data_IF_664414454131
#
_entry.id   IF_664414454131
#
_cell.length_a   1.000
_cell.length_b   1.000
_cell.length_c   1.000
_cell.angle_alpha   90.00
_cell.angle_beta   90.00
_cell.angle_gamma   90.00
#
_symmetry.space_group_name_H-M   'P 1'
#
loop_
_entity.id
_entity.type
_entity.pdbx_description
1 polymer ?
#
# COMPACT_ATOMS: atom_id res chain seq x y z
N UNK A 1 -12.88 23.92 11.05
CA UNK A 1 -13.10 22.31 10.84
C UNK A 1 -13.29 21.79 11.78
N UNK A 2 -14.50 20.70 11.34
CA UNK A 2 -15.57 19.86 12.38
C UNK A 2 -14.63 19.07 13.00
N UNK A 3 -14.55 18.71 14.56
CA UNK A 3 -14.06 17.82 15.00
C UNK A 3 -14.40 16.02 14.37
N UNK A 4 -15.75 16.35 13.80
CA UNK A 4 -15.88 14.96 13.45
C UNK A 4 -15.14 14.23 11.96
N UNK A 5 -15.10 16.10 11.18
CA UNK A 5 -14.17 15.69 9.91
C UNK A 5 -12.93 14.97 10.14
N UNK A 6 -12.24 15.61 10.89
CA UNK A 6 -10.45 15.40 11.70
C UNK A 6 -10.48 13.96 11.96
N UNK A 7 -11.53 13.54 12.79
CA UNK A 7 -11.19 11.91 13.18
C UNK A 7 -12.13 11.17 12.00
N UNK A 8 -12.58 11.49 11.01
CA UNK A 8 -13.01 10.47 9.87
C UNK A 8 -11.20 10.75 8.83
N UNK A 9 -10.82 11.94 9.00
CA UNK A 9 -9.73 11.67 8.04
C UNK A 9 -8.44 11.06 8.56
N UNK A 10 -8.43 10.96 10.33
CA UNK A 10 -7.00 10.22 10.59
C UNK A 10 -7.66 8.74 10.84
N UNK A 11 -9.15 8.57 10.26
CA UNK A 11 -9.71 6.98 9.97
C UNK A 11 -9.06 6.27 8.83
N UNK A 12 -9.29 7.45 7.98
CA UNK A 12 -8.54 7.09 6.75
C UNK A 12 -7.42 7.44 6.48
N UNK A 13 -6.40 7.69 7.00
CA UNK A 13 -5.09 7.76 6.95
C UNK A 13 -4.53 6.54 7.85
N UNK A 14 -5.09 5.80 9.25
CA UNK A 14 -4.56 5.02 9.60
C UNK A 14 -4.61 3.56 8.60
N UNK A 15 -6.33 3.57 7.98
CA UNK A 15 -6.23 2.85 6.96
C UNK A 15 -5.50 2.33 5.67
N UNK A 16 -4.27 3.56 5.25
CA UNK A 16 -3.62 3.43 4.44
C UNK A 16 -2.60 3.18 5.02
N UNK A 17 -1.85 3.27 6.27
CA UNK A 17 -0.96 3.01 6.75
C UNK A 17 -0.70 1.53 7.19
N UNK A 18 -2.49 1.08 7.80
CA UNK A 18 -2.25 -0.36 7.96
C UNK A 18 -2.18 -1.55 6.59
N UNK A 19 -2.44 -1.05 5.57
CA UNK A 19 -2.46 -1.67 4.38
C UNK A 19 -1.18 -2.00 4.17
N UNK A 20 0.14 -0.56 4.00
CA UNK A 20 1.40 -0.43 3.49
C UNK A 20 2.11 -1.58 4.54
N UNK A 21 1.65 -1.02 5.61
CA UNK A 21 2.86 -2.19 7.08
C UNK A 21 2.47 -3.80 6.60
N UNK A 22 1.35 -4.24 6.09
CA UNK A 22 0.99 -5.43 5.67
C UNK A 22 1.26 -6.09 4.60
N UNK A 23 1.48 -4.96 3.95
CA UNK A 23 2.18 -5.08 2.46
C UNK A 23 3.36 -5.22 2.48
N UNK A 24 4.17 -4.71 3.03
CA UNK A 24 5.56 -4.66 3.92
C UNK A 24 5.90 -5.98 4.94
N UNK A 25 5.41 -6.39 5.62
CA UNK A 25 5.17 -7.63 6.16
C UNK A 25 5.10 -9.25 4.73
N UNK A 26 4.25 -8.73 4.15
CA UNK A 26 4.13 -9.71 3.24
C UNK A 26 5.11 -9.78 2.55
N UNK A 27 6.08 -8.73 2.09
CA UNK A 27 7.18 -9.02 1.11
C UNK A 27 8.25 -9.75 1.83
N UNK A 28 8.47 -9.44 2.98
CA UNK A 28 9.70 -9.92 4.04
C UNK A 28 9.26 -11.86 4.11
N UNK A 29 8.04 -11.96 4.52
CA UNK A 29 7.76 -13.51 4.97
C UNK A 29 7.27 -14.33 3.73
N UNK A 30 7.02 -13.69 2.38
CA UNK A 30 5.99 -14.44 2.03
C UNK A 30 7.29 -14.56 0.43
N UNK A 31 8.70 -14.13 0.72
CA UNK A 31 9.24 -14.31 -0.45
C UNK A 31 10.79 -14.91 0.05
N UNK A 32 10.44 -16.05 0.43
CA UNK A 32 12.36 -16.21 0.89
C UNK A 32 13.34 -16.81 0.04
N UNK A 33 12.90 -17.15 -1.36
CA UNK A 33 13.82 -17.85 -2.29
C UNK A 33 14.05 -17.00 -3.45
N UNK A 34 14.47 -15.74 -3.64
CA UNK A 34 15.46 -14.78 -4.42
C UNK A 34 16.90 -15.08 -3.87
N UNK A 35 17.58 -16.79 -4.06
CA UNK A 35 18.98 -16.79 -3.80
C UNK A 35 19.65 -16.20 -5.32
N UNK A 36 20.17 -14.91 -5.22
CA UNK A 36 20.38 -14.87 -7.31
C UNK A 36 21.86 -15.77 -7.35
N UNK A 37 21.57 -16.14 -8.65
CA UNK A 37 22.85 -17.45 -8.95
C UNK A 37 23.80 -16.43 -9.51
N UNK A 38 25.14 -16.20 -8.51
CA UNK A 38 26.27 -15.36 -8.46
C UNK A 38 27.27 -15.19 -9.97
N UNK A 39 26.89 -16.42 -10.82
CA UNK A 39 27.48 -17.02 -12.33
C UNK A 39 27.02 -15.88 -13.36
N UNK A 40 25.31 -16.15 -12.88
CA UNK A 40 24.70 -15.68 -13.88
C UNK A 40 24.53 -14.12 -13.78
N UNK A 41 24.45 -13.45 -12.65
CA UNK A 41 24.76 -12.50 -12.20
C UNK A 41 25.97 -11.02 -12.88
N UNK A 42 26.88 -11.01 -13.69
CA UNK A 42 27.37 -10.93 -14.40
C UNK A 42 27.04 -10.94 -15.78
N UNK A 43 26.92 -11.61 -16.58
CA UNK A 43 26.07 -11.57 -17.95
C UNK A 43 24.78 -10.89 -17.20
N UNK A 44 23.96 -10.87 -16.42
CA UNK A 44 23.35 -10.12 -15.48
C UNK A 44 23.25 -8.68 -15.97
N UNK A 45 24.52 -8.10 -15.60
CA UNK A 45 24.78 -6.47 -15.53
C UNK A 45 24.10 -5.58 -16.51
N UNK A 46 24.22 -6.67 -17.61
CA UNK A 46 23.92 -5.67 -18.80
C UNK A 46 22.34 -5.85 -18.99
N UNK A 47 22.00 -6.83 -18.67
CA UNK A 47 20.20 -7.12 -18.43
C UNK A 47 19.65 -6.04 -16.89
N UNK A 48 20.45 -5.86 -16.51
CA UNK A 48 19.81 -5.00 -15.18
C UNK A 48 20.13 -3.71 -15.38
N UNK A 49 20.91 -3.34 -16.68
CA UNK A 49 21.14 -2.09 -16.99
C UNK A 49 19.52 -1.80 -17.38
N UNK A 50 18.93 -2.28 -18.35
CA UNK A 50 17.70 -2.44 -18.63
C UNK A 50 16.14 -2.95 -17.83
N UNK A 51 16.78 -3.79 -16.66
CA UNK A 51 15.50 -4.75 -15.90
C UNK A 51 15.71 -4.03 -14.44
N UNK A 52 16.80 -2.85 -14.64
CA UNK A 52 16.51 -2.08 -13.22
C UNK A 52 15.44 -1.38 -13.04
N UNK A 53 14.51 -1.44 -14.02
CA UNK A 53 13.04 -0.98 -13.82
C UNK A 53 12.42 -2.59 -12.56
N UNK A 54 13.22 -2.80 -11.71
CA UNK A 54 13.29 -3.52 -10.38
C UNK A 54 11.96 -3.09 -9.93
N UNK A 55 10.96 -3.10 -9.92
CA UNK A 55 9.80 -2.74 -9.50
C UNK A 55 8.93 -2.65 -10.51
N UNK A 56 7.79 -3.95 -10.46
CA UNK A 56 6.52 -3.87 -11.10
C UNK A 56 6.21 -2.00 -11.00
N UNK A 57 5.65 -2.20 -12.19
CA UNK A 57 5.62 -0.73 -13.07
C UNK A 57 4.34 -0.55 -12.71
N UNK A 58 3.51 -0.97 -11.38
CA UNK A 58 2.25 -0.51 -11.00
C UNK A 58 2.37 1.53 -11.07
N UNK A 59 1.99 2.12 -12.14
CA UNK A 59 2.25 3.31 -12.85
C UNK A 59 2.30 4.04 -11.22
N UNK A 60 3.10 4.99 -10.53
CA UNK A 60 3.25 5.52 -10.06
C UNK A 60 1.58 6.51 -9.71
N UNK A 61 0.85 6.57 -10.79
CA UNK A 61 -0.94 6.93 -10.84
C UNK A 61 -1.96 5.79 -10.14
N UNK A 62 -1.18 4.69 -10.20
CA UNK A 62 -2.51 3.56 -9.61
C UNK A 62 -1.83 3.50 -8.25
N UNK A 63 -0.77 3.69 -7.82
CA UNK A 63 -0.22 3.53 -6.32
C UNK A 63 -1.28 5.20 -5.38
N UNK A 64 -1.10 6.38 -6.40
CA UNK A 64 -2.01 7.52 -6.11
C UNK A 64 -3.41 7.05 -5.78
N UNK A 65 -4.60 6.46 -6.95
CA UNK A 65 -5.65 6.35 -6.47
C UNK A 65 -5.37 4.99 -5.73
N UNK A 66 -4.63 4.35 -5.59
CA UNK A 66 -4.87 2.76 -4.42
C UNK A 66 -4.95 3.78 -3.27
N UNK A 67 -4.03 4.49 -2.61
CA UNK A 67 -3.85 5.28 -2.03
C UNK A 67 -5.20 6.00 -1.02
N UNK A 68 -5.67 7.11 -2.23
CA UNK A 68 -6.81 7.63 -2.22
C UNK A 68 -8.22 6.82 -1.82
N UNK A 69 -7.94 5.96 -2.91
CA UNK A 69 -9.17 5.02 -2.90
C UNK A 69 -9.67 4.30 -1.15
N UNK A 70 -8.08 4.09 -0.48
CA UNK A 70 -8.06 3.65 0.63
C UNK A 70 -8.69 4.56 2.10
N UNK A 71 -8.19 5.60 1.59
CA UNK A 71 -8.50 6.94 2.46
C UNK A 71 -9.72 7.16 2.77
N UNK A 72 -10.51 7.06 1.49
CA UNK A 72 -11.95 7.04 1.02
C UNK A 72 -12.46 6.07 1.84
N UNK A 73 -12.06 5.01 1.69
CA UNK A 73 -12.62 3.53 2.23
C UNK A 73 -12.94 3.87 4.21
N UNK A 74 -11.45 4.06 4.72
CA UNK A 74 -11.21 4.25 5.58
C UNK A 74 -12.53 5.55 6.45
N UNK A 75 -12.32 6.57 5.57
CA UNK A 75 -13.47 7.48 5.42
C UNK A 75 -15.25 7.39 5.81
N UNK A 76 -15.42 6.65 4.73
CA UNK A 76 -16.67 5.40 4.95
C UNK A 76 -16.47 5.03 5.67
N UNK A 77 -16.08 4.02 6.21
CA UNK A 77 -16.22 2.99 7.34
C UNK A 77 -16.37 3.52 8.89
N UNK A 78 -15.48 4.95 9.12
CA UNK A 78 -16.08 5.67 10.00
C UNK A 78 -17.44 6.29 9.80
N UNK A 79 -17.79 6.85 9.24
CA UNK A 79 -19.67 7.47 8.48
C UNK A 79 -20.37 6.42 9.04
N UNK A 80 -20.25 5.11 8.37
CA UNK A 80 -21.21 3.92 8.66
C UNK A 80 -21.16 3.32 9.99
N UNK A 81 -19.78 3.05 10.44
CA UNK A 81 -19.94 2.69 12.24
C UNK A 81 -21.10 3.92 13.01
N UNK A 82 -20.76 4.97 12.66
CA UNK A 82 -21.20 6.25 13.07
C UNK A 82 -22.72 6.42 13.12
N UNK A 83 -23.00 5.80 11.74
CA UNK A 83 -24.20 6.44 11.74
C UNK A 83 -25.20 4.92 12.10
N UNK A 84 -24.89 3.21 12.14
CA UNK A 84 -25.04 2.37 13.06
C UNK A 84 -25.30 2.61 14.20
N UNK A 85 -24.40 3.53 14.69
CA UNK A 85 -24.08 3.68 16.59
C UNK A 85 -25.47 4.64 16.95
N UNK A 86 -25.46 5.52 15.69
CA UNK A 86 -26.96 6.34 16.64
C UNK A 86 -28.66 5.93 15.78
N UNK A 87 -28.50 4.57 15.78
CA UNK A 87 -29.61 4.12 15.66
C UNK A 87 -29.82 2.91 16.10
N UNK A 88 -28.75 2.59 17.28
CA UNK A 88 -29.27 1.53 18.34
C UNK A 88 -29.32 2.92 19.33
#
# INVERSE_FOLDING_TARGET
MNKTFIKALITGIMFVFVFYAFQMIRREYFSPNDVPDIISSYASVDYLQQETKYGSISSPMWRVIESLGLMLLGVAVFYVGRLLRRKK
#
